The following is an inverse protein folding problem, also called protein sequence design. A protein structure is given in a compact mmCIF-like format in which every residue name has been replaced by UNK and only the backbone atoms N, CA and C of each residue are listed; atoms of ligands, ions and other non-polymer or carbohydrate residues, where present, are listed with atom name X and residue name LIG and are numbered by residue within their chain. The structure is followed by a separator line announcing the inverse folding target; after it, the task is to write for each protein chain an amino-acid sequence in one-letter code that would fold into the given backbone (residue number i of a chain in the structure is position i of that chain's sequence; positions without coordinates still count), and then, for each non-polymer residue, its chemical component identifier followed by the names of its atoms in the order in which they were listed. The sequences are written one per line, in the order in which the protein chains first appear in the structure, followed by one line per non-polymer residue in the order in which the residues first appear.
data_IF_241368738322
#
_entry.id   IF_241368738322
#
_cell.length_a   1.000
_cell.length_b   1.000
_cell.length_c   1.000
_cell.angle_alpha   90.00
_cell.angle_beta   90.00
_cell.angle_gamma   90.00
#
_symmetry.space_group_name_H-M   'P 1'
#
loop_
_entity.id
_entity.type
_entity.pdbx_description
1 polymer ?
#
# COMPACT_ATOMS: atom_id res chain seq x y z
N UNK A 1 16.28 -9.21 11.48
CA UNK A 1 15.91 -7.97 10.49
C UNK A 1 18.02 -7.66 9.68
N UNK A 2 18.07 -7.81 8.54
CA UNK A 2 19.52 -8.13 8.02
C UNK A 2 19.88 -6.62 8.44
N UNK A 3 21.51 -6.68 8.41
CA UNK A 3 22.45 -5.54 8.40
C UNK A 3 22.38 -4.54 7.31
N UNK A 4 22.17 -5.17 6.12
CA UNK A 4 22.21 -4.61 4.70
C UNK A 4 20.72 -3.55 4.74
N UNK A 5 20.06 -4.08 4.78
CA UNK A 5 18.75 -3.50 5.11
C UNK A 5 18.93 -1.97 6.27
N UNK A 6 18.88 -2.26 7.09
CA UNK A 6 19.33 -0.72 7.87
C UNK A 6 20.72 0.05 7.73
N UNK A 7 21.40 -0.68 7.13
CA UNK A 7 22.67 0.80 6.70
C UNK A 7 22.03 1.52 5.60
N UNK A 8 21.10 0.60 4.44
CA UNK A 8 20.77 1.06 3.27
C UNK A 8 20.07 2.49 3.74
N UNK A 9 18.65 2.09 4.44
CA UNK A 9 18.43 2.81 5.28
C UNK A 9 18.53 4.43 6.16
N UNK A 10 19.80 4.18 6.81
CA UNK A 10 20.59 5.11 6.91
C UNK A 10 20.92 6.00 6.45
N UNK A 11 21.88 5.33 4.99
CA UNK A 11 22.51 6.12 3.74
C UNK A 11 21.41 6.67 2.87
N UNK A 12 20.27 6.79 3.32
CA UNK A 12 18.91 7.09 2.24
C UNK A 12 18.45 8.61 3.59
N UNK A 13 19.17 8.44 4.53
CA UNK A 13 18.43 9.29 5.79
C UNK A 13 17.16 9.02 6.32
N UNK A 14 16.61 7.55 5.59
CA UNK A 14 15.20 7.68 5.86
C UNK A 14 15.01 6.80 7.69
N UNK A 15 14.57 7.18 8.43
CA UNK A 15 14.58 6.86 9.84
C UNK A 15 13.49 5.67 9.48
N UNK A 16 14.34 4.27 9.95
CA UNK A 16 13.01 3.58 9.58
C UNK A 16 12.00 2.93 11.43
N UNK A 17 10.51 3.24 10.98
CA UNK A 17 9.77 2.99 11.78
C UNK A 17 9.58 1.51 12.42
N UNK A 18 10.74 1.10 12.47
CA UNK A 18 10.68 -0.15 12.95
C UNK A 18 10.60 0.16 14.35
N UNK A 19 9.81 0.90 14.89
CA UNK A 19 10.11 1.41 16.22
C UNK A 19 8.97 0.58 17.31
N UNK A 20 9.42 0.12 18.20
CA UNK A 20 9.14 -0.41 19.55
C UNK A 20 8.25 -1.65 19.45
N UNK A 21 8.03 -3.05 20.05
CA UNK A 21 6.81 -3.67 20.07
C UNK A 21 5.43 -2.85 20.73
N UNK A 22 4.84 -2.89 19.96
CA UNK A 22 3.06 -1.96 20.21
C UNK A 22 2.65 -0.91 19.14
N UNK A 23 3.65 -0.41 18.46
CA UNK A 23 3.42 0.68 17.46
C UNK A 23 3.20 0.26 15.80
N UNK A 24 1.84 -0.18 16.20
CA UNK A 24 1.55 -1.09 14.83
C UNK A 24 0.44 -0.67 13.87
N UNK A 25 0.52 0.66 13.92
CA UNK A 25 -0.53 1.72 13.50
C UNK A 25 -0.35 1.90 12.02
N UNK A 26 1.18 1.98 11.95
CA UNK A 26 1.45 1.87 10.36
C UNK A 26 1.28 0.34 9.27
N UNK A 27 1.41 -0.89 10.30
CA UNK A 27 1.29 -2.17 9.90
C UNK A 27 -0.45 -2.29 10.02
N UNK A 28 -1.06 -2.03 10.61
CA UNK A 28 -2.33 -2.41 10.43
C UNK A 28 -2.84 -1.20 9.38
N UNK A 29 -2.62 -0.30 8.78
CA UNK A 29 -3.47 0.48 7.88
C UNK A 29 -2.60 -0.33 6.50
N UNK A 30 -1.44 -0.30 6.33
CA UNK A 30 -0.69 -1.19 5.33
C UNK A 30 -1.95 -2.76 5.25
N UNK A 31 -1.93 -3.14 6.68
CA UNK A 31 -2.34 -4.36 6.46
C UNK A 31 -4.44 -4.46 5.99
N UNK A 32 -4.74 -3.11 6.15
CA UNK A 32 -6.00 -3.15 6.13
C UNK A 32 -6.42 -2.95 4.56
N UNK A 33 -5.01 -1.97 4.03
CA UNK A 33 -4.81 -1.77 2.62
C UNK A 33 -5.02 -3.17 1.36
N UNK A 34 -3.59 -3.77 2.27
CA UNK A 34 -3.46 -5.09 2.04
C UNK A 34 -5.07 -6.02 1.51
N UNK A 35 -5.23 -6.23 2.86
CA UNK A 35 -7.02 -6.67 2.80
C UNK A 35 -7.86 -6.28 1.55
N UNK A 36 -8.11 -5.08 1.67
CA UNK A 36 -8.66 -4.75 0.76
C UNK A 36 -8.38 -4.97 -0.95
N UNK A 37 -6.82 -4.69 -1.20
CA UNK A 37 -6.30 -5.48 -2.78
C UNK A 37 -6.88 -7.23 -3.03
N UNK A 38 -6.48 -7.87 -1.85
CA UNK A 38 -6.71 -9.53 -2.08
C UNK A 38 -8.35 -9.25 -2.10
N UNK A 39 -8.99 -9.10 -1.38
CA UNK A 39 -10.08 -8.91 -1.65
C UNK A 39 -10.95 -8.85 -3.16
N UNK A 40 -10.50 -7.45 -3.87
CA UNK A 40 -11.02 -7.41 -4.49
C UNK A 40 -10.07 -8.32 -6.43
N UNK A 41 -9.06 -8.42 -5.91
CA UNK A 41 -8.02 -8.87 -7.09
C UNK A 41 -8.26 -10.40 -6.99
N UNK A 42 -7.68 -10.87 -5.79
CA UNK A 42 -8.03 -12.20 -5.65
C UNK A 42 -8.80 -13.09 -5.38
N UNK A 43 -9.79 -12.80 -4.81
CA UNK A 43 -11.27 -13.40 -3.91
C UNK A 43 -12.43 -13.23 -5.31
N UNK A 44 -12.46 -12.11 -5.76
CA UNK A 44 -13.20 -11.38 -6.29
C UNK A 44 -12.82 -11.68 -8.08
N UNK A 45 -12.11 -11.80 -8.44
CA UNK A 45 -11.58 -12.10 -10.15
C UNK A 45 -11.08 -12.85 -10.75
N UNK A 46 -11.23 -14.27 -10.04
CA UNK A 46 -10.45 -15.67 -10.25
C UNK A 46 -8.91 -15.92 -10.98
N UNK A 47 -8.46 -17.04 -11.18
CA UNK A 47 -7.14 -16.85 -10.90
C UNK A 47 -6.34 -16.24 -11.68
N UNK A 48 -5.72 -15.68 -10.69
CA UNK A 48 -4.39 -15.03 -11.71
C UNK A 48 -2.94 -16.22 -11.63
N UNK A 49 -3.32 -17.07 -12.92
CA UNK A 49 -2.45 -18.46 -12.81
C UNK A 49 -0.72 -17.84 -13.15
N UNK A 50 -0.96 -16.38 -13.56
CA UNK A 50 0.53 -16.02 -14.10
C UNK A 50 1.02 -15.03 -13.11
N UNK A 51 2.38 -14.58 -12.98
CA UNK A 51 2.97 -13.53 -12.09
C UNK A 51 2.55 -12.23 -13.07
N UNK A 52 3.16 -12.10 -14.46
CA UNK A 52 2.72 -11.12 -15.46
C UNK A 52 1.20 -10.36 -15.06
N UNK A 53 0.27 -11.22 -15.12
CA UNK A 53 -1.09 -10.93 -15.00
C UNK A 53 -1.21 -10.33 -13.33
N UNK A 54 -0.81 -10.53 -12.60
CA UNK A 54 -1.30 -10.14 -10.92
C UNK A 54 -0.58 -9.07 -11.26
N UNK A 55 1.05 -8.49 -11.67
CA UNK A 55 1.59 -6.97 -11.90
C UNK A 55 0.71 -6.25 -12.52
N UNK A 56 -0.08 -6.88 -13.58
CA UNK A 56 -0.43 -5.99 -14.94
C UNK A 56 -2.17 -5.50 -14.18
N UNK A 57 -2.61 -6.05 -12.80
CA UNK A 57 -3.85 -5.92 -12.34
C UNK A 57 -3.71 -5.33 -11.37
N UNK A 58 -2.38 -5.41 -10.36
CA UNK A 58 -2.07 -5.01 -9.46
C UNK A 58 -2.04 -3.37 -9.97
N UNK A 59 -1.10 -2.94 -11.11
CA UNK A 59 -1.04 -1.82 -11.62
C UNK A 59 -2.30 -1.14 -11.40
N UNK A 60 -3.04 -1.77 -12.43
CA UNK A 60 -4.79 -1.21 -12.73
C UNK A 60 -5.14 -0.55 -11.23
N UNK A 61 -5.01 -1.48 -10.18
CA UNK A 61 -5.63 -1.50 -8.90
C UNK A 61 -5.21 -0.34 -7.93
N UNK A 62 -3.78 0.02 -8.30
CA UNK A 62 -3.13 0.75 -7.68
C UNK A 62 -3.86 2.34 -8.35
N UNK A 63 -3.80 2.52 -9.62
CA UNK A 63 -4.22 3.75 -10.65
C UNK A 63 -5.55 3.82 -10.44
N UNK A 64 -6.53 2.98 -9.81
CA UNK A 64 -8.03 2.98 -9.72
C UNK A 64 -7.94 3.36 -7.66
N UNK A 65 -7.31 3.16 -7.63
CA UNK A 65 -7.19 3.24 -5.48
C UNK A 65 -6.49 4.82 -5.26
N UNK A 66 -5.79 5.53 -6.76
CA UNK A 66 -5.11 6.40 -5.62
C UNK A 66 -5.40 7.91 -6.56
N UNK A 67 -6.54 7.60 -8.34
CA UNK A 67 -6.78 8.30 -8.91
C UNK A 67 -8.41 8.33 -9.07
N UNK A 68 -9.23 7.33 -8.55
CA UNK A 68 -10.57 7.25 -8.90
C UNK A 68 -11.19 6.43 -7.39
N UNK A 69 -10.73 6.39 -6.68
CA UNK A 69 -11.65 5.87 -5.40
C UNK A 69 -11.56 7.24 -4.49
N UNK A 70 -12.62 7.07 -4.08
CA UNK A 70 -13.16 8.29 -3.26
C UNK A 70 -12.93 7.47 -1.94
N UNK A 71 -12.32 8.68 -1.03
CA UNK A 71 -12.47 7.50 0.76
C UNK A 71 -13.04 8.84 1.28
N UNK A 72 -14.54 8.16 2.03
CA UNK A 72 -14.64 9.28 3.56
C UNK A 72 -14.23 9.82 4.38
N UNK A 73 -12.96 9.03 4.66
CA UNK A 73 -11.92 9.79 5.77
C UNK A 73 -11.68 11.35 5.41
N UNK A 74 -10.96 10.83 4.01
CA UNK A 74 -10.47 12.50 3.08
C UNK A 74 -10.97 13.28 2.72
N UNK A 75 -12.35 13.39 2.72
CA UNK A 75 -13.45 14.28 2.55
C UNK A 75 -13.96 13.61 1.43
N UNK A 76 -13.89 12.52 0.66
CA UNK A 76 -14.67 11.77 -0.47
C UNK A 76 -14.22 12.58 -2.38
N UNK A 77 -12.81 12.55 -1.60
CA UNK A 77 -11.81 12.70 -3.04
C UNK A 77 -10.47 11.52 -3.21
N UNK A 78 -9.84 11.59 -4.21
CA UNK A 78 -9.11 10.01 -4.41
C UNK A 78 -7.60 10.52 -3.75
N UNK A 79 -7.03 9.67 -3.31
CA UNK A 79 -5.65 9.80 -2.31
C UNK A 79 -4.80 10.64 -2.76
N UNK A 80 -4.70 10.80 -4.74
CA UNK A 80 -3.66 11.77 -5.17
C UNK A 80 -3.85 12.92 -4.88
N UNK A 81 -5.54 13.47 -4.92
CA UNK A 81 -5.94 14.62 -4.65
C UNK A 81 -5.74 15.02 -3.20
N UNK A 82 -5.89 14.03 -2.32
CA UNK A 82 -5.53 14.55 -1.03
C UNK A 82 -4.30 14.88 -0.74
N UNK A 83 -3.45 14.32 -1.40
CA UNK A 83 -2.04 14.33 -0.71
C UNK A 83 -0.86 15.66 -1.49
N UNK A 84 -1.83 16.20 -2.90
CA UNK A 84 -1.67 17.46 -3.48
C UNK A 84 -1.72 18.26 -2.93
N UNK A 85 -2.91 18.61 -1.70
CA UNK A 85 -3.63 19.14 -1.13
C UNK A 85 -2.66 19.52 0.47
N UNK A 86 -1.83 18.39 0.99
CA UNK A 86 -1.08 18.90 1.93
C UNK A 86 0.53 19.44 1.53
#
# INVERSE_FOLDING_TARGET
MSIRYNERLAEAGIEPSVGCRGDSYDNAQAEAINGVYKAELIHCRAPCKKRKFVKLVALGWVALFNYKRLHSWIGYIPPADAEANY
#
